data_IF_081157135689
#
_entry.id   IF_081157135689
#
_cell.length_a   1.000
_cell.length_b   1.000
_cell.length_c   1.000
_cell.angle_alpha   90.00
_cell.angle_beta   90.00
_cell.angle_gamma   90.00
#
_symmetry.space_group_name_H-M   'P 1'
#
loop_
_entity.id
_entity.type
_entity.pdbx_description
1 polymer ?
#
# COMPACT_ATOMS: atom_id res chain seq x y z
N UNK A 1 4.92 27.14 9.18
CA UNK A 1 5.78 26.60 8.37
C UNK A 1 4.51 25.16 8.85
N UNK A 2 3.96 25.18 7.74
CA UNK A 2 2.80 23.74 7.69
C UNK A 2 3.79 22.20 8.02
N UNK A 3 2.98 21.81 9.24
CA UNK A 3 2.99 20.20 9.66
C UNK A 3 3.11 19.16 7.93
N UNK A 4 4.41 18.76 8.25
CA UNK A 4 4.19 17.26 7.15
C UNK A 4 4.18 16.42 7.56
N UNK A 5 3.91 15.08 6.76
CA UNK A 5 3.39 13.92 7.36
C UNK A 5 3.94 13.20 6.41
N UNK A 6 4.45 11.88 7.10
CA UNK A 6 5.31 10.81 6.32
C UNK A 6 4.33 9.40 6.56
N UNK A 7 3.96 8.35 5.61
CA UNK A 7 3.49 7.40 5.60
C UNK A 7 4.58 6.66 5.46
N UNK A 8 4.79 5.49 6.51
CA UNK A 8 6.12 4.54 6.88
C UNK A 8 5.27 2.79 6.51
N UNK A 9 5.81 2.20 5.66
CA UNK A 9 4.80 1.42 5.43
C UNK A 9 6.27 0.05 5.80
N UNK A 10 5.96 -1.00 6.58
CA UNK A 10 7.12 -2.08 6.47
C UNK A 10 6.97 -2.96 5.72
N UNK A 11 8.10 -3.96 5.58
CA UNK A 11 8.13 -5.06 4.83
C UNK A 11 7.58 -6.35 5.56
N UNK A 12 7.15 -7.55 5.42
CA UNK A 12 7.02 -8.51 5.62
C UNK A 12 5.88 -9.31 4.62
N UNK A 13 6.82 -9.51 3.27
CA UNK A 13 6.59 -10.33 2.29
C UNK A 13 4.89 -10.46 1.72
N UNK A 14 4.26 -11.76 1.46
CA UNK A 14 3.19 -11.85 1.60
C UNK A 14 2.29 -10.95 2.52
N UNK A 15 2.50 -11.17 3.46
CA UNK A 15 1.71 -10.32 4.62
C UNK A 15 1.74 -8.65 4.25
N UNK A 16 2.63 -8.05 3.79
CA UNK A 16 2.62 -6.78 3.46
C UNK A 16 1.30 -6.28 2.58
N UNK A 17 0.78 -7.22 1.81
CA UNK A 17 -0.86 -6.92 1.14
C UNK A 17 -1.75 -6.57 2.47
N UNK A 18 -1.68 -7.16 4.00
CA UNK A 18 -2.18 -5.82 4.81
C UNK A 18 -2.55 -4.69 4.61
N UNK A 19 -1.35 -3.98 4.01
CA UNK A 19 -0.93 -2.38 3.96
C UNK A 19 -2.11 -1.85 3.20
N UNK A 20 -2.41 -2.65 2.15
CA UNK A 20 -3.77 -2.08 0.95
C UNK A 20 -5.08 -1.77 1.99
N UNK A 21 -5.37 -2.94 2.87
CA UNK A 21 -6.58 -2.69 3.85
C UNK A 21 -6.90 -0.42 4.05
N UNK A 22 -5.18 -0.79 4.79
CA UNK A 22 -4.88 0.30 5.58
C UNK A 22 -5.13 1.77 4.95
N UNK A 23 -4.37 1.48 3.57
CA UNK A 23 -4.46 2.71 2.02
C UNK A 23 -5.59 2.49 1.44
N UNK A 24 -6.65 1.81 1.67
CA UNK A 24 -8.40 2.02 1.23
C UNK A 24 -8.91 2.80 2.42
N UNK A 25 -8.73 2.86 3.42
CA UNK A 25 -9.41 3.54 4.35
C UNK A 25 -8.96 4.81 4.31
N UNK A 26 -7.41 5.30 4.06
CA UNK A 26 -7.10 6.66 4.20
C UNK A 26 -7.74 7.31 2.68
N UNK A 27 -7.56 6.50 1.40
CA UNK A 27 -8.04 6.95 0.34
C UNK A 27 -9.76 7.63 0.48
N UNK A 28 -10.56 7.06 1.38
CA UNK A 28 -12.11 6.75 1.17
C UNK A 28 -12.26 8.04 2.67
N UNK A 29 -11.27 8.27 3.40
CA UNK A 29 -11.41 9.63 4.38
C UNK A 29 -10.43 10.67 3.51
N UNK A 30 -9.81 10.49 2.21
CA UNK A 30 -9.20 11.34 2.13
C UNK A 30 -7.87 11.67 2.38
N UNK A 31 -7.44 11.26 3.21
CA UNK A 31 -5.98 11.55 4.14
C UNK A 31 -4.75 11.63 2.94
N UNK A 32 -4.24 13.15 3.33
CA UNK A 32 -3.46 12.97 2.25
C UNK A 32 -1.62 12.99 3.03
N UNK A 33 -1.12 12.37 2.38
CA UNK A 33 0.37 11.79 3.09
C UNK A 33 1.60 13.24 1.96
N UNK A 34 2.51 13.82 2.73
CA UNK A 34 3.60 14.32 1.91
C UNK A 34 4.81 13.58 1.64
N UNK A 35 4.82 12.25 2.14
CA UNK A 35 6.41 11.36 1.73
C UNK A 35 5.63 9.87 1.99
N UNK A 36 5.76 8.89 1.22
CA UNK A 36 5.77 7.90 1.63
C UNK A 36 7.37 7.06 1.80
N UNK A 37 7.25 6.46 2.63
CA UNK A 37 8.93 5.21 2.81
C UNK A 37 8.35 3.98 2.93
N UNK A 38 8.88 2.76 2.50
CA UNK A 38 8.88 1.56 2.17
C UNK A 38 9.94 0.77 2.29
N UNK A 39 9.54 -0.59 2.70
CA UNK A 39 10.55 -1.48 2.91
C UNK A 39 10.17 -2.81 1.96
N UNK A 40 10.92 -3.58 1.40
CA UNK A 40 10.36 -4.86 0.55
C UNK A 40 8.79 -4.65 -0.20
N UNK A 41 8.29 -5.16 -0.13
CA UNK A 41 6.54 -5.45 0.37
C UNK A 41 5.76 -3.73 0.43
N UNK A 42 5.97 -3.39 1.63
CA UNK A 42 6.07 -1.74 2.17
C UNK A 42 6.21 -1.12 0.75
N UNK A 43 7.35 -1.48 0.07
CA UNK A 43 8.67 -0.10 -0.77
C UNK A 43 7.31 -0.33 -2.40
N UNK A 44 7.40 -1.91 -2.54
CA UNK A 44 5.98 -2.22 -3.61
C UNK A 44 4.57 -1.25 -4.29
N UNK A 45 4.54 -1.55 -2.51
CA UNK A 45 2.73 -1.07 -1.87
C UNK A 45 2.95 0.69 -1.81
N UNK A 46 3.83 1.11 -1.41
CA UNK A 46 3.68 2.46 -1.58
C UNK A 46 4.05 3.19 -2.42
N UNK A 47 5.17 2.70 -3.51
CA UNK A 47 5.53 3.07 -4.79
C UNK A 47 4.02 3.22 -5.52
N UNK A 48 3.41 2.35 -5.74
CA UNK A 48 2.38 1.98 -6.58
C UNK A 48 1.36 2.80 -5.90
N UNK A 49 1.28 3.59 -4.51
CA UNK A 49 -0.15 4.45 -4.36
C UNK A 49 0.05 5.81 -4.15
N UNK A 50 1.49 5.81 -4.29
CA UNK A 50 2.39 7.19 -4.62
C UNK A 50 1.94 7.66 -5.89
N UNK A 51 1.74 6.54 -6.99
CA UNK A 51 1.61 6.90 -8.14
C UNK A 51 -0.17 7.33 -8.84
N UNK A 52 -1.01 6.26 -8.54
CA UNK A 52 -2.21 6.01 -8.41
C UNK A 52 -2.82 7.42 -7.78
N UNK A 53 -2.71 7.21 -6.16
CA UNK A 53 -3.22 7.18 -5.20
C UNK A 53 -4.41 6.69 -4.84
N UNK A 54 -4.41 5.65 -5.36
CA UNK A 54 -5.82 4.47 -5.07
C UNK A 54 -5.32 3.13 -5.06
N UNK A 55 -5.80 2.50 -4.27
CA UNK A 55 -5.13 0.50 -3.96
C UNK A 55 -5.99 -0.08 -5.39
N UNK A 56 -6.76 0.06 -6.30
CA UNK A 56 -7.85 -0.91 -7.05
C UNK A 56 -6.78 -1.81 -7.65
N UNK A 57 -5.72 -1.02 -8.45
CA UNK A 57 -4.42 -1.97 -9.32
C UNK A 57 -3.82 -2.87 -8.29
N UNK A 58 -3.87 -2.21 -6.95
CA UNK A 58 -2.80 -3.26 -5.99
C UNK A 58 -3.21 -4.03 -5.85
N UNK A 59 -5.02 -4.00 -5.19
CA UNK A 59 -5.74 -4.73 -4.90
C UNK A 59 -5.72 -6.33 -6.01
N UNK A 60 -5.92 -5.84 -6.97
CA UNK A 60 -6.12 -6.78 -8.27
C UNK A 60 -4.44 -7.57 -7.99
N UNK A 61 -3.53 -7.11 -8.24
CA UNK A 61 -1.90 -7.65 -8.22
C UNK A 61 -1.90 -7.99 -6.88
N UNK A 62 -2.54 -8.16 -5.67
CA UNK A 62 -2.58 -9.46 -4.60
C UNK A 62 -3.60 -10.28 -4.83
N UNK A 63 -4.81 -9.75 -5.38
CA UNK A 63 -5.31 -11.61 -5.51
C UNK A 63 -5.06 -12.43 -6.81
N UNK A 64 -4.13 -11.45 -7.83
CA UNK A 64 -3.76 -12.73 -8.85
C UNK A 64 -1.92 -13.14 -8.04
N UNK A 65 -1.91 -12.46 -7.33
CA UNK A 65 -0.91 -13.20 -6.58
C UNK A 65 -0.63 -14.13 -5.45
N UNK A 66 -2.14 -13.98 -4.99
CA UNK A 66 -2.56 -15.14 -4.02
C UNK A 66 -3.09 -16.86 -4.56
N UNK A 67 -3.75 -16.16 -5.97
CA UNK A 67 -4.39 -17.22 -6.85
C UNK A 67 -2.91 -17.96 -7.33
N UNK A 68 -1.35 -17.55 -7.66
CA UNK A 68 -0.65 -18.14 -7.95
C UNK A 68 0.13 -18.96 -7.10
N UNK A 69 0.49 -18.89 -6.04
CA UNK A 69 0.71 -19.41 -4.99
C UNK A 69 -0.03 -20.41 -4.19
N UNK A 70 -1.05 -20.79 -4.86
CA UNK A 70 -1.66 -22.02 -4.41
C UNK A 70 -2.38 -22.54 -3.62
N UNK A 71 -2.41 -21.32 -2.41
CA UNK A 71 -3.11 -21.50 -1.18
C UNK A 71 -4.76 -21.47 -1.29
N UNK A 72 -5.49 -22.11 -1.87
CA UNK A 72 -6.63 -22.50 -1.41
C UNK A 72 -7.24 -23.29 -0.33
#
# INVERSE_FOLDING_TARGET
MALRVALVLGGGGARGFAHLGVLDIFCKEKVHFDFIVGCSMGAVIGAGYAWHQDVTSLKKLAEDSVKSEGLQ
#
